data_IF_189235783640
#
_entry.id   IF_189235783640
#
_cell.length_a   1.000
_cell.length_b   1.000
_cell.length_c   1.000
_cell.angle_alpha   90.00
_cell.angle_beta   90.00
_cell.angle_gamma   90.00
#
_symmetry.space_group_name_H-M   'P 1'
#
loop_
_entity.id
_entity.type
_entity.pdbx_description
1 polymer ?
#
# COMPACT_ATOMS: atom_id res chain seq x y z
N UNK A 1 -3.50 24.46 9.14
CA UNK A 1 -2.46 23.21 8.52
C UNK A 1 -2.67 23.40 6.74
N UNK A 2 -1.94 23.63 6.18
CA UNK A 2 -1.61 22.96 4.33
C UNK A 2 -2.05 21.77 4.65
N UNK A 3 -3.45 21.72 3.67
CA UNK A 3 -3.89 20.82 3.45
C UNK A 3 -2.54 19.99 1.83
N UNK A 4 -2.17 19.15 2.02
CA UNK A 4 -1.42 18.66 1.30
C UNK A 4 -1.88 18.13 0.13
N UNK A 5 -1.31 18.87 -1.20
CA UNK A 5 -2.14 18.18 -2.38
C UNK A 5 -2.21 16.51 -2.44
N UNK A 6 -3.55 15.96 -2.53
CA UNK A 6 -3.78 14.50 -2.76
C UNK A 6 -3.32 14.30 -4.53
N UNK A 7 -2.34 13.62 -4.54
CA UNK A 7 -1.98 13.02 -6.05
C UNK A 7 -2.71 11.87 -6.37
N UNK A 8 -3.49 11.62 -7.47
CA UNK A 8 -4.36 10.63 -7.64
C UNK A 8 -3.32 9.76 -8.84
N UNK A 9 -2.89 8.19 -8.40
CA UNK A 9 -2.39 7.77 -9.30
C UNK A 9 -2.89 6.11 -9.36
N UNK A 10 -3.32 5.81 -10.77
CA UNK A 10 -3.69 4.55 -10.71
C UNK A 10 -2.93 3.31 -11.07
N UNK A 11 -2.67 3.09 -10.08
CA UNK A 11 -2.34 1.53 -9.84
C UNK A 11 -2.87 0.36 -10.65
N UNK A 12 -2.07 -0.43 -11.59
CA UNK A 12 -2.16 -1.38 -11.66
C UNK A 12 -2.54 -2.91 -10.85
N UNK A 13 -1.13 -2.89 -10.10
CA UNK A 13 -1.19 -4.17 -9.10
C UNK A 13 0.52 -3.70 -8.49
N UNK A 14 0.46 -3.95 -6.63
CA UNK A 14 1.86 -4.08 -6.50
C UNK A 14 2.89 -4.99 -7.08
N UNK A 15 3.36 -4.90 -7.00
CA UNK A 15 4.84 -6.05 -7.68
C UNK A 15 5.93 -6.30 -6.81
N UNK A 16 6.30 -5.64 -5.70
CA UNK A 16 7.55 -6.14 -4.78
C UNK A 16 7.10 -5.56 -3.54
N UNK A 17 7.23 -6.14 -2.27
CA UNK A 17 7.03 -5.58 -1.08
C UNK A 17 9.01 -6.29 -0.43
N UNK A 18 9.77 -4.74 -0.02
CA UNK A 18 11.20 -4.92 0.58
C UNK A 18 10.73 -4.45 1.96
N UNK A 19 11.14 -5.31 3.08
CA UNK A 19 11.14 -4.76 4.39
C UNK A 19 12.63 -4.70 4.54
N UNK A 20 12.96 -3.75 5.33
CA UNK A 20 14.45 -3.69 5.50
C UNK A 20 14.41 -4.79 7.07
N UNK A 21 15.61 -5.65 7.06
CA UNK A 21 15.75 -6.32 8.29
C UNK A 21 16.66 -5.54 9.97
N UNK A 22 16.34 -4.01 9.65
CA UNK A 22 16.85 -3.32 10.94
C UNK A 22 15.20 -2.96 11.43
N UNK A 23 14.72 -3.54 12.92
CA UNK A 23 13.71 -2.74 13.23
C UNK A 23 13.53 -1.12 13.19
N UNK A 24 14.67 -0.23 12.86
CA UNK A 24 14.05 0.91 12.51
C UNK A 24 14.24 1.12 11.29
N UNK A 25 14.15 0.09 10.51
CA UNK A 25 14.22 0.53 8.61
C UNK A 25 12.82 0.59 8.19
N UNK A 26 13.02 1.34 6.86
CA UNK A 26 11.92 1.56 6.23
C UNK A 26 11.15 0.24 5.29
N UNK A 27 9.78 0.21 4.90
CA UNK A 27 9.30 -0.84 3.69
C UNK A 27 9.04 -0.26 2.65
N UNK A 28 9.81 -0.46 1.72
CA UNK A 28 9.37 -0.17 0.40
C UNK A 28 8.22 -0.94 -0.53
N UNK A 29 7.20 -0.63 -1.26
CA UNK A 29 6.23 -1.14 -1.95
C UNK A 29 6.23 -0.61 -3.08
N UNK A 30 6.43 -1.38 -4.28
CA UNK A 30 6.82 -0.92 -5.54
C UNK A 30 5.35 -1.47 -6.46
N UNK A 31 4.84 -0.54 -7.10
CA UNK A 31 2.96 0.06 -7.60
C UNK A 31 3.54 -0.09 -9.38
N UNK A 32 3.36 -1.31 -9.99
CA UNK A 32 3.28 -0.96 -11.65
C UNK A 32 2.01 0.31 -11.86
N UNK A 33 1.74 1.15 -12.48
CA UNK A 33 1.17 1.91 -12.61
C UNK A 33 0.81 1.79 -14.46
N UNK A 34 -0.29 2.81 -14.60
CA UNK A 34 -0.65 2.73 -16.19
C UNK A 34 -0.10 4.01 -16.93
N UNK A 35 0.49 4.66 -16.11
CA UNK A 35 1.31 5.86 -16.84
C UNK A 35 3.19 5.36 -17.42
N UNK A 36 3.98 5.88 -17.41
CA UNK A 36 5.20 5.76 -17.53
C UNK A 36 6.45 5.41 -16.40
N UNK A 37 5.36 5.41 -15.94
CA UNK A 37 6.80 5.22 -14.38
C UNK A 37 6.26 4.35 -13.10
N UNK A 38 7.13 3.59 -12.33
CA UNK A 38 6.35 2.87 -11.45
C UNK A 38 6.17 3.84 -10.23
N UNK A 39 5.71 3.47 -9.21
CA UNK A 39 5.30 4.38 -8.10
C UNK A 39 6.20 3.23 -6.74
N UNK A 40 6.85 4.11 -6.21
CA UNK A 40 7.48 3.37 -4.74
C UNK A 40 7.11 4.38 -3.73
N UNK A 41 6.60 3.58 -2.76
CA UNK A 41 5.78 3.66 -1.54
C UNK A 41 6.47 3.52 -0.25
N UNK A 42 7.44 4.50 0.29
CA UNK A 42 8.62 4.33 1.47
C UNK A 42 7.84 4.63 2.52
N UNK A 43 7.57 3.82 3.42
CA UNK A 43 6.81 3.30 4.82
C UNK A 43 8.05 2.96 5.69
N UNK A 44 7.39 3.82 6.85
CA UNK A 44 8.46 3.42 7.92
C UNK A 44 7.49 2.11 8.83
N UNK A 45 8.15 1.68 9.63
CA UNK A 45 7.38 0.38 9.98
C UNK A 45 6.16 0.82 10.77
N UNK A 46 6.21 1.72 11.69
CA UNK A 46 4.62 2.30 12.41
C UNK A 46 3.62 2.36 11.34
N UNK A 47 4.20 3.05 9.97
CA UNK A 47 2.95 3.50 8.66
C UNK A 47 2.67 1.62 8.35
N UNK A 48 3.68 0.85 8.05
CA UNK A 48 3.16 -0.01 7.57
C UNK A 48 2.01 -1.05 8.32
N UNK A 49 2.80 -1.16 9.85
CA UNK A 49 1.57 -1.43 10.70
C UNK A 49 -0.13 -1.29 10.74
N UNK A 50 -0.36 0.01 10.48
CA UNK A 50 -1.12 0.52 10.11
C UNK A 50 -1.80 0.53 8.89
N UNK A 51 -1.16 0.04 7.61
CA UNK A 51 -1.40 -0.01 6.62
C UNK A 51 -1.75 -1.26 6.58
N UNK A 52 -1.42 -2.17 7.24
CA UNK A 52 -1.74 -4.26 7.10
C UNK A 52 -2.97 -4.41 8.00
N UNK A 53 -3.18 -3.20 9.24
CA UNK A 53 -4.56 -3.11 9.83
C UNK A 53 -5.55 -2.89 9.09
N UNK A 54 -4.93 -2.00 7.90
CA UNK A 54 -6.34 -1.20 7.19
C UNK A 54 -6.23 -2.11 5.84
N UNK A 55 -5.68 -2.88 5.66
CA UNK A 55 -6.01 -4.10 4.49
C UNK A 55 -6.35 -5.07 5.04
N UNK A 56 -6.45 -5.22 6.37
CA UNK A 56 -7.09 -6.71 6.57
C UNK A 56 -8.71 -6.33 6.84
N UNK A 57 -9.17 -5.20 7.17
CA UNK A 57 -10.42 -4.33 7.55
C UNK A 57 -11.05 -4.70 6.20
N UNK A 58 -10.14 -4.51 5.28
CA UNK A 58 -10.64 -3.71 3.52
C UNK A 58 -10.83 -5.22 2.88
N UNK A 59 -10.11 -6.47 3.33
CA UNK A 59 -10.21 -7.78 3.49
C UNK A 59 -11.39 -8.40 3.46
N UNK A 60 -11.66 -8.46 4.71
CA UNK A 60 -13.03 -8.82 5.90
C UNK A 60 -14.12 -8.16 4.77
N UNK A 61 -14.43 -6.92 4.60
CA UNK A 61 -15.49 -6.24 3.83
C UNK A 61 -15.29 -7.08 2.86
N UNK A 62 -14.48 -6.80 1.91
CA UNK A 62 -14.47 -7.80 0.75
C UNK A 62 -14.91 -9.21 0.21
N UNK A 63 -14.72 -9.93 1.22
CA UNK A 63 -14.70 -11.47 1.97
C UNK A 63 -16.76 -11.07 1.88
N UNK A 64 -17.32 -10.39 2.26
CA UNK A 64 -18.44 -10.27 2.32
C UNK A 64 -19.49 -9.75 0.98
N UNK A 65 -19.11 -9.20 -0.12
CA UNK A 65 -19.06 -8.88 -0.93
C UNK A 65 -18.71 -10.10 -2.60
N UNK A 66 -17.58 -10.94 -2.05
CA UNK A 66 -17.70 -11.93 -2.89
C UNK A 66 -18.82 -13.16 -3.25
N UNK A 67 -18.89 -13.55 -4.23
CA UNK A 67 -19.89 -14.85 -4.24
C UNK A 67 -19.97 -15.49 -3.50
N UNK A 68 -20.31 -16.28 -2.84
CA UNK A 68 -20.22 -18.11 -2.20
C UNK A 68 -20.48 -18.42 -3.66
N UNK A 69 -19.73 -18.93 -4.17
CA UNK A 69 -19.50 -19.90 -4.83
C UNK A 69 -19.63 -21.64 -3.83
#
# INVERSE_FOLDING_TARGET
MSEKKTVEIPVIKPTMIQMSSDPRGDAAITFETIGDADVLLVLPMTALVALEAMLAKASQEQAKHQPVQ
#
